data_IF_349407955739
#
_entry.id   IF_349407955739
#
_cell.length_a   1.000
_cell.length_b   1.000
_cell.length_c   1.000
_cell.angle_alpha   90.00
_cell.angle_beta   90.00
_cell.angle_gamma   90.00
#
_symmetry.space_group_name_H-M   'P 1'
#
loop_
_entity.id
_entity.type
_entity.pdbx_description
1 polymer ?
#
# COMPACT_ATOMS: atom_id res chain seq x y z
N UNK A 1 -16.02 -5.23 11.36
CA UNK A 1 -15.00 -4.25 11.30
C UNK A 1 -15.34 -3.04 10.41
N UNK A 2 -15.36 -1.95 10.20
CA UNK A 2 -15.37 -1.02 8.98
C UNK A 2 -14.19 -1.11 8.39
N UNK A 3 -14.73 -0.50 7.25
CA UNK A 3 -13.79 -0.65 5.78
C UNK A 3 -13.23 0.78 5.77
N UNK A 4 -12.14 1.04 5.51
CA UNK A 4 -11.68 2.21 5.41
C UNK A 4 -10.82 2.11 4.18
N UNK A 5 -10.53 3.73 3.28
CA UNK A 5 -9.31 3.90 2.34
C UNK A 5 -8.33 4.19 2.92
N UNK A 6 -7.23 3.48 2.79
CA UNK A 6 -5.49 3.92 3.53
C UNK A 6 -4.78 4.29 2.50
N UNK A 7 -4.38 5.81 2.96
CA UNK A 7 -3.45 6.24 1.79
C UNK A 7 -1.97 6.12 2.97
N UNK A 8 -1.39 5.69 2.18
CA UNK A 8 0.42 4.40 2.39
C UNK A 8 1.36 5.51 1.90
N UNK A 9 2.46 6.51 2.56
CA UNK A 9 3.68 6.52 1.90
C UNK A 9 5.13 5.41 2.58
N UNK A 10 5.36 5.53 2.19
CA UNK A 10 6.59 4.67 2.18
C UNK A 10 6.21 3.10 2.16
N UNK A 11 5.36 2.83 1.00
CA UNK A 11 4.76 1.39 1.04
C UNK A 11 5.40 0.45 0.57
N UNK A 12 6.82 0.53 0.05
CA UNK A 12 7.77 -0.71 -0.10
C UNK A 12 8.79 -0.49 0.64
N UNK A 13 8.37 -0.19 2.01
CA UNK A 13 9.57 0.26 2.74
C UNK A 13 9.40 -0.78 4.02
N UNK A 14 9.90 -1.35 5.07
CA UNK A 14 10.21 -1.99 5.84
C UNK A 14 8.74 -2.74 6.98
N UNK A 15 8.37 -1.14 7.27
CA UNK A 15 6.87 -1.19 7.86
C UNK A 15 5.88 -1.17 6.53
N UNK A 16 5.83 -0.61 5.91
CA UNK A 16 4.71 -1.16 4.57
C UNK A 16 4.87 -2.38 3.76
N UNK A 17 5.84 -3.13 3.48
CA UNK A 17 5.57 -4.48 3.32
C UNK A 17 4.63 -5.36 4.19
N UNK A 18 4.46 -4.72 5.27
CA UNK A 18 4.24 -5.94 6.56
C UNK A 18 3.14 -5.25 7.05
N UNK A 19 2.61 -4.05 6.65
CA UNK A 19 1.36 -3.56 7.20
C UNK A 19 0.17 -3.53 5.69
N UNK A 20 0.82 -3.70 4.69
CA UNK A 20 -0.26 -3.20 3.30
C UNK A 20 -0.87 -5.19 3.36
N UNK A 21 -0.16 -6.12 3.88
CA UNK A 21 -0.67 -7.58 3.47
C UNK A 21 -2.01 -7.27 4.82
N UNK A 22 -1.64 -7.07 6.19
CA UNK A 22 -2.32 -7.09 7.31
C UNK A 22 -3.68 -6.20 6.83
N UNK A 23 -3.48 -4.63 6.05
CA UNK A 23 -4.85 -4.14 6.26
C UNK A 23 -5.76 -4.74 4.80
N UNK A 24 -4.93 -5.18 4.00
CA UNK A 24 -5.45 -5.71 2.71
C UNK A 24 -6.48 -7.04 3.51
N UNK A 25 -6.05 -8.01 4.39
CA UNK A 25 -6.93 -9.03 4.76
C UNK A 25 -7.96 -9.08 5.64
N UNK A 26 -7.76 -7.59 6.21
CA UNK A 26 -8.85 -6.82 7.20
C UNK A 26 -9.54 -6.45 6.14
N UNK A 27 -9.81 -6.35 4.69
CA UNK A 27 -10.90 -6.06 3.99
C UNK A 27 -10.80 -4.25 3.72
N UNK A 28 -9.83 -3.71 4.23
CA UNK A 28 -9.38 -2.31 4.01
C UNK A 28 -8.75 -2.11 2.12
N UNK A 29 -8.99 -0.75 1.92
CA UNK A 29 -8.51 -0.34 0.46
C UNK A 29 -7.20 0.57 0.75
N UNK A 30 -6.31 -0.06 -0.13
CA UNK A 30 -5.17 0.54 0.25
C UNK A 30 -4.78 1.32 -0.98
N UNK A 31 -4.17 2.25 -0.93
CA UNK A 31 -3.30 3.70 -2.11
C UNK A 31 -1.99 3.67 -1.44
N UNK A 32 -0.96 3.15 -2.50
CA UNK A 32 0.19 3.54 -1.79
C UNK A 32 1.02 4.72 -2.45
N UNK A 33 1.97 5.52 -2.12
CA UNK A 33 2.68 6.15 -3.15
C UNK A 33 4.05 5.34 -3.29
N UNK A 34 4.52 5.47 -4.51
CA UNK A 34 5.54 4.59 -4.95
C UNK A 34 6.43 5.60 -6.19
N UNK A 35 7.67 5.76 -5.55
CA UNK A 35 8.51 6.13 -7.01
C UNK A 35 8.89 5.32 -7.71
N UNK A 36 8.69 5.22 -9.21
CA UNK A 36 8.59 4.42 -10.28
C UNK A 36 9.20 3.18 -10.34
N UNK A 37 10.66 3.24 -9.54
CA UNK A 37 11.53 2.50 -9.24
C UNK A 37 11.15 1.52 -8.23
N UNK A 38 10.59 1.46 -7.62
CA UNK A 38 10.27 1.00 -6.55
C UNK A 38 8.67 0.44 -6.37
N UNK A 39 7.75 0.65 -7.28
CA UNK A 39 6.19 0.12 -7.55
C UNK A 39 6.09 -1.19 -7.69
N UNK A 40 7.06 -1.92 -8.27
CA UNK A 40 6.47 -3.29 -8.47
C UNK A 40 6.73 -4.24 -7.36
N UNK A 41 7.14 -3.73 -6.52
CA UNK A 41 7.38 -3.99 -4.79
C UNK A 41 5.84 -4.27 -4.07
N UNK A 42 4.67 -3.17 -4.85
CA UNK A 42 3.71 -2.64 -3.89
C UNK A 42 2.77 -4.19 -4.28
N UNK A 43 1.93 -4.76 -3.46
CA UNK A 43 0.88 -6.16 -4.00
C UNK A 43 -0.12 -5.44 -5.48
N UNK A 44 -0.42 -6.41 -6.32
CA UNK A 44 -0.84 -6.23 -7.08
C UNK A 44 -2.87 -5.66 -6.54
N UNK A 45 -3.51 -5.75 -5.53
CA UNK A 45 -4.41 -5.17 -4.86
C UNK A 45 -4.33 -3.82 -4.59
N UNK A 46 -2.86 -3.41 -4.33
CA UNK A 46 -3.03 -2.44 -3.93
C UNK A 46 -2.90 -0.90 -4.92
N UNK A 47 -3.47 0.16 -4.70
CA UNK A 47 -3.81 1.41 -6.00
C UNK A 47 -2.32 2.02 -5.64
N UNK A 48 -1.46 2.34 -6.95
CA UNK A 48 -0.20 2.84 -6.81
C UNK A 48 -0.03 4.17 -7.51
N UNK A 49 -0.14 4.82 -6.59
CA UNK A 49 -0.08 6.76 -6.79
C UNK A 49 1.46 6.98 -7.01
N UNK A 50 1.97 7.29 -8.49
CA UNK A 50 3.19 7.83 -8.42
C UNK A 50 3.83 8.95 -8.18
N UNK A 51 4.81 9.11 -7.38
CA UNK A 51 5.34 10.75 -7.00
C UNK A 51 6.62 10.45 -5.96
N UNK A 52 6.84 10.98 -5.31
CA UNK A 52 8.18 10.96 -4.70
C UNK A 52 7.47 11.90 -3.24
#
# INVERSE_FOLDING_TARGET
MQKHVVFITGGTGYLGRALIPELLGRGHAVRALARAESQQRLPPQVKTVLGD
#
